data_IF_888002016951
#
_entry.id   IF_888002016951
#
_cell.length_a   1.000
_cell.length_b   1.000
_cell.length_c   1.000
_cell.angle_alpha   90.00
_cell.angle_beta   90.00
_cell.angle_gamma   90.00
#
_symmetry.space_group_name_H-M   'P 1'
#
loop_
_entity.id
_entity.type
_entity.pdbx_description
1 polymer ?
#
# COMPACT_ATOMS: atom_id res chain seq x y z
N UNK A 1 -9.87 7.80 -43.52
CA UNK A 1 -9.67 9.35 -43.97
C UNK A 1 -7.90 10.08 -43.68
N UNK A 2 -8.00 11.29 -44.64
CA UNK A 2 -7.18 12.25 -44.78
C UNK A 2 -6.74 12.77 -43.60
N UNK A 3 -5.49 12.87 -42.98
CA UNK A 3 -5.39 13.02 -41.89
C UNK A 3 -5.90 14.99 -41.52
N UNK A 4 -6.72 15.52 -42.66
CA UNK A 4 -6.59 16.81 -42.57
C UNK A 4 -8.23 17.28 -41.97
N UNK A 5 -9.04 15.50 -42.37
CA UNK A 5 -10.28 15.96 -42.06
C UNK A 5 -10.28 15.36 -40.57
N UNK A 6 -9.23 14.81 -40.43
CA UNK A 6 -9.29 14.18 -38.54
C UNK A 6 -9.30 15.18 -37.62
N UNK A 7 -8.10 16.24 -38.15
CA UNK A 7 -7.93 18.00 -37.47
C UNK A 7 -8.88 18.46 -37.58
N UNK A 8 -9.84 18.24 -38.95
CA UNK A 8 -10.72 19.28 -38.56
C UNK A 8 -12.07 18.92 -38.06
N UNK A 9 -12.24 17.46 -37.77
CA UNK A 9 -13.25 17.28 -37.03
C UNK A 9 -13.12 17.00 -35.19
N UNK A 10 -11.86 16.88 -35.22
CA UNK A 10 -11.37 17.53 -33.75
C UNK A 10 -11.30 18.92 -33.14
N UNK A 11 -11.23 19.73 -34.17
CA UNK A 11 -11.24 21.14 -33.88
C UNK A 11 -12.74 21.04 -34.29
N UNK A 12 -13.41 20.69 -34.57
CA UNK A 12 -15.03 20.94 -34.28
C UNK A 12 -15.44 20.25 -33.12
N UNK A 13 -14.92 19.09 -32.74
CA UNK A 13 -15.22 18.85 -31.32
C UNK A 13 -14.99 19.36 -30.17
N UNK A 14 -13.81 20.06 -30.04
CA UNK A 14 -13.25 20.98 -29.15
C UNK A 14 -13.50 22.04 -29.17
N UNK A 15 -14.35 22.77 -30.16
CA UNK A 15 -15.39 23.87 -30.24
C UNK A 15 -16.42 24.02 -29.36
N UNK A 16 -17.00 22.95 -29.82
CA UNK A 16 -18.36 22.48 -29.39
C UNK A 16 -18.22 21.81 -28.35
N UNK A 17 -18.05 20.94 -27.74
CA UNK A 17 -17.30 21.31 -26.03
C UNK A 17 -17.18 22.24 -25.01
N UNK A 18 -16.58 23.19 -25.64
CA UNK A 18 -16.87 24.86 -25.16
C UNK A 18 -17.74 25.68 -25.26
N UNK A 19 -18.84 24.98 -25.77
CA UNK A 19 -20.27 25.82 -26.56
C UNK A 19 -19.62 27.18 -27.33
N UNK A 20 -18.75 26.88 -28.18
CA UNK A 20 -18.80 28.08 -29.08
C UNK A 20 -18.69 27.88 -30.45
N UNK A 21 -19.77 29.08 -30.83
CA UNK A 21 -20.06 28.70 -32.20
C UNK A 21 -18.63 29.06 -33.59
N UNK A 22 -18.92 28.56 -34.73
CA UNK A 22 -18.08 28.69 -35.68
C UNK A 22 -17.47 30.15 -35.92
N UNK A 23 -18.69 30.99 -36.00
CA UNK A 23 -18.35 32.49 -36.02
C UNK A 23 -17.78 32.72 -34.43
N UNK A 24 -18.32 32.72 -34.02
CA UNK A 24 -17.74 33.18 -32.43
C UNK A 24 -16.13 33.00 -32.03
N UNK A 25 -15.50 31.67 -32.56
CA UNK A 25 -14.16 31.09 -32.82
C UNK A 25 -13.55 31.92 -33.66
N UNK A 26 -13.97 31.96 -34.89
CA UNK A 26 -13.27 32.86 -36.12
C UNK A 26 -12.85 34.33 -35.59
N UNK A 27 -14.41 35.21 -35.03
CA UNK A 27 -13.98 36.48 -34.36
C UNK A 27 -12.96 36.37 -33.07
N UNK A 28 -12.76 35.66 -31.93
CA UNK A 28 -11.66 35.00 -31.38
C UNK A 28 -10.08 35.36 -32.09
N UNK A 29 -9.93 34.18 -33.37
CA UNK A 29 -8.70 34.02 -34.05
C UNK A 29 -8.75 35.36 -35.09
N UNK A 30 -9.80 36.72 -34.93
CA UNK A 30 -9.34 37.39 -36.16
C UNK A 30 -9.45 36.92 -37.71
N UNK A 31 -10.54 36.27 -37.69
CA UNK A 31 -10.86 35.61 -38.84
C UNK A 31 -11.99 35.43 -39.46
N UNK A 32 -12.42 35.72 -40.56
CA UNK A 32 -13.18 35.66 -41.34
C UNK A 32 -14.43 34.04 -41.30
N UNK A 33 -15.44 34.02 -40.66
CA UNK A 33 -16.47 32.83 -40.55
C UNK A 33 -16.20 31.64 -41.28
N UNK A 34 -16.13 31.69 -42.86
CA UNK A 34 -15.74 30.70 -43.92
C UNK A 34 -14.66 29.81 -43.26
N UNK A 35 -13.20 31.28 -42.55
CA UNK A 35 -12.09 30.01 -42.62
C UNK A 35 -12.11 29.00 -41.80
N UNK A 36 -13.05 29.04 -40.47
CA UNK A 36 -13.11 27.99 -39.52
C UNK A 36 -14.18 26.45 -39.98
N UNK A 37 -14.78 27.05 -41.01
CA UNK A 37 -15.80 25.80 -41.35
C UNK A 37 -14.80 25.28 -42.72
N UNK A 38 -13.88 25.88 -43.44
CA UNK A 38 -13.21 25.25 -43.90
C UNK A 38 -12.41 24.20 -43.23
N UNK A 39 -11.59 24.56 -42.04
CA UNK A 39 -10.85 23.64 -41.19
C UNK A 39 -11.40 22.78 -40.91
N UNK A 40 -12.68 22.61 -40.11
CA UNK A 40 -13.63 21.66 -39.47
C UNK A 40 -14.33 20.91 -40.64
N UNK A 41 -14.48 21.45 -42.33
CA UNK A 41 -14.91 20.39 -42.95
C UNK A 41 -13.43 19.70 -43.85
N UNK A 42 -12.21 19.86 -43.33
CA UNK A 42 -10.94 19.27 -44.36
C UNK A 42 -11.19 20.02 -45.60
N UNK A 43 -12.01 20.79 -45.88
CA UNK A 43 -11.39 21.59 -47.01
C UNK A 43 -9.81 21.91 -47.38
N UNK A 44 -9.59 22.67 -46.41
CA UNK A 44 -8.59 23.53 -46.16
C UNK A 44 -7.42 22.67 -44.72
N UNK A 45 -6.07 22.21 -44.65
CA UNK A 45 -5.70 22.02 -43.80
C UNK A 45 -4.55 23.20 -42.98
N UNK A 46 -4.94 22.67 -41.58
CA UNK A 46 -4.60 24.11 -40.55
C UNK A 46 -3.01 23.67 -40.41
N UNK A 47 -2.46 25.12 -40.88
CA UNK A 47 -0.90 25.19 -40.35
C UNK A 47 -0.51 25.15 -38.85
N UNK A 48 0.71 25.09 -38.49
CA UNK A 48 1.04 24.94 -37.35
C UNK A 48 0.98 26.50 -36.63
N UNK A 49 0.80 28.20 -37.45
CA UNK A 49 0.71 28.63 -37.06
C UNK A 49 -0.62 29.24 -36.47
N UNK A 50 -1.53 28.25 -37.29
CA UNK A 50 -3.40 28.96 -37.09
C UNK A 50 -3.36 28.07 -36.11
N UNK A 51 -2.56 26.51 -36.25
CA UNK A 51 -3.01 25.69 -34.47
C UNK A 51 -2.78 26.47 -33.19
N UNK A 52 -1.63 27.31 -33.62
CA UNK A 52 -1.37 28.24 -32.29
C UNK A 52 -2.44 29.02 -32.40
N UNK A 53 -2.75 29.91 -33.30
CA UNK A 53 -3.93 31.09 -32.77
C UNK A 53 -5.15 30.20 -32.44
N UNK A 54 -5.71 29.32 -33.48
CA UNK A 54 -7.18 28.47 -32.76
C UNK A 54 -6.76 27.81 -31.25
N UNK A 55 -5.83 27.58 -30.83
CA UNK A 55 -5.54 26.47 -29.31
C UNK A 55 -5.10 27.89 -28.54
N UNK A 56 -5.09 28.77 -28.95
CA UNK A 56 -4.79 29.69 -27.89
C UNK A 56 -6.56 30.88 -28.01
N UNK A 57 -7.30 30.72 -28.85
CA UNK A 57 -8.80 31.18 -28.55
C UNK A 57 -9.48 30.13 -28.10
N UNK A 58 -9.03 28.78 -28.11
CA UNK A 58 -10.04 27.72 -27.24
C UNK A 58 -9.11 27.43 -25.90
N UNK A 59 -7.98 27.67 -25.70
CA UNK A 59 -7.63 27.44 -24.24
C UNK A 59 -7.47 26.43 -24.25
N UNK A 60 -6.65 25.13 -25.14
CA UNK A 60 -5.91 24.21 -25.83
C UNK A 60 -4.53 24.21 -25.46
N UNK A 61 -4.05 23.17 -25.84
CA UNK A 61 -2.65 22.89 -25.98
C UNK A 61 -2.41 22.53 -27.29
N UNK A 62 -1.75 23.21 -28.34
CA UNK A 62 -1.41 22.83 -29.86
C UNK A 62 -1.28 21.27 -30.24
N UNK A 63 -0.75 20.44 -29.34
CA UNK A 63 -0.98 19.30 -30.01
C UNK A 63 -1.98 18.55 -29.46
N UNK A 64 -2.84 19.13 -28.50
CA UNK A 64 -4.32 18.78 -28.50
C UNK A 64 -4.97 18.84 -29.97
N UNK A 65 -5.12 19.60 -30.36
CA UNK A 65 -5.55 19.83 -31.63
C UNK A 65 -4.45 19.20 -32.87
N UNK A 66 -3.46 19.07 -32.57
CA UNK A 66 -3.25 18.30 -34.24
C UNK A 66 -3.06 17.11 -34.77
N UNK A 67 -2.32 16.40 -32.93
CA UNK A 67 -2.30 15.26 -32.44
C UNK A 67 -3.07 14.49 -31.87
N UNK A 68 -4.29 15.11 -31.40
CA UNK A 68 -5.22 14.61 -29.83
C UNK A 68 -4.53 14.48 -29.11
N UNK A 69 -5.81 14.04 -28.11
CA UNK A 69 -4.84 13.89 -26.96
C UNK A 69 -4.53 12.95 -27.35
N UNK A 70 -3.19 12.24 -26.53
CA UNK A 70 -2.93 10.68 -26.35
C UNK A 70 -3.87 10.04 -26.18
N UNK A 71 -4.13 9.15 -27.21
CA UNK A 71 -5.51 7.95 -26.15
C UNK A 71 -4.60 6.67 -25.35
N UNK A 72 -4.13 7.38 -24.63
CA UNK A 72 -3.22 6.18 -23.38
C UNK A 72 -3.54 7.31 -21.85
N UNK A 73 -4.68 7.84 -22.17
CA UNK A 73 -5.29 7.66 -20.39
C UNK A 73 -6.31 6.17 -20.61
N UNK A 74 -5.80 5.26 -21.00
CA UNK A 74 -5.82 3.79 -20.05
C UNK A 74 -5.88 4.89 -18.85
N UNK A 75 -7.04 5.22 -18.28
CA UNK A 75 -6.76 5.06 -16.71
C UNK A 75 -5.98 4.14 -15.99
N UNK A 76 -4.44 4.51 -15.77
CA UNK A 76 -3.80 3.81 -15.02
C UNK A 76 -4.55 4.40 -13.49
N UNK A 77 -5.26 3.49 -13.23
CA UNK A 77 -5.87 3.62 -11.83
C UNK A 77 -4.73 3.06 -11.14
N UNK A 78 -4.54 4.18 -10.10
CA UNK A 78 -3.20 4.18 -9.55
C UNK A 78 -3.43 3.43 -8.41
N UNK A 79 -2.42 2.84 -8.05
CA UNK A 79 -2.93 1.13 -7.06
C UNK A 79 -2.79 2.11 -5.13
N UNK A 80 -2.38 3.91 -5.50
CA UNK A 80 -2.38 4.44 -4.31
C UNK A 80 -3.84 5.51 -3.94
N UNK A 81 -3.74 6.00 -3.11
CA UNK A 81 -5.15 6.59 -2.97
C UNK A 81 -4.62 7.35 -1.46
N UNK A 82 -4.92 8.39 -1.46
CA UNK A 82 -4.40 9.62 -0.34
C UNK A 82 -5.81 9.48 0.57
N UNK A 83 -5.51 8.68 1.79
CA UNK A 83 -6.64 8.35 2.60
C UNK A 83 -7.02 9.63 3.79
N UNK A 84 -6.21 10.69 3.61
CA UNK A 84 -6.18 12.27 4.55
C UNK A 84 -4.91 12.49 4.69
N UNK A 85 -4.44 12.95 5.47
CA UNK A 85 -3.27 14.00 6.01
C UNK A 85 -2.89 13.11 7.14
N UNK A 86 -1.44 13.42 7.12
CA UNK A 86 -0.65 12.49 8.70
C UNK A 86 -0.70 13.42 9.59
N UNK A 87 -1.19 13.27 10.71
CA UNK A 87 -1.02 13.41 11.92
C UNK A 87 0.31 13.35 12.69
N UNK A 88 1.48 14.20 12.71
CA UNK A 88 2.80 14.06 14.06
C UNK A 88 1.70 14.03 15.41
N UNK A 89 2.73 12.95 16.10
CA UNK A 89 2.26 12.98 17.61
C UNK A 89 3.84 12.94 18.24
N UNK A 90 4.18 13.38 19.20
CA UNK A 90 4.74 12.68 20.42
C UNK A 90 4.59 12.20 21.59
N UNK A 91 5.43 12.03 22.68
CA UNK A 91 5.06 11.30 24.08
C UNK A 91 4.19 12.23 25.19
N UNK A 92 3.84 13.94 24.71
CA UNK A 92 3.25 14.26 25.03
C UNK A 92 2.39 14.74 24.74
N UNK A 93 1.49 14.23 23.62
CA UNK A 93 0.64 13.99 22.74
C UNK A 93 -0.71 12.91 23.09
N UNK A 94 -1.62 13.80 23.78
CA UNK A 94 -3.02 12.83 24.05
C UNK A 94 -3.65 11.58 23.04
N UNK A 95 -3.50 10.34 23.43
CA UNK A 95 -4.54 9.68 22.48
C UNK A 95 -5.88 10.29 22.30
N UNK A 96 -6.11 9.99 21.01
CA UNK A 96 -7.22 9.74 20.30
C UNK A 96 -8.12 9.16 21.18
N UNK A 97 -9.95 9.40 21.14
CA UNK A 97 -10.71 8.54 21.59
C UNK A 97 -11.06 7.21 21.09
N UNK A 98 -10.24 7.09 19.69
CA UNK A 98 -10.42 6.16 18.74
C UNK A 98 -8.93 5.27 18.71
N UNK A 99 -8.03 5.22 19.63
CA UNK A 99 -6.70 5.22 19.30
C UNK A 99 -6.44 4.39 20.96
N UNK A 100 -5.16 3.51 20.80
CA UNK A 100 -4.93 2.81 21.64
C UNK A 100 -3.50 2.42 21.63
N UNK A 101 -2.40 2.26 22.70
CA UNK A 101 -1.24 2.41 22.71
C UNK A 101 -0.72 0.91 23.24
N UNK A 102 -0.21 0.64 22.04
CA UNK A 102 0.15 -1.22 22.25
C UNK A 102 1.77 -0.61 22.76
N UNK A 103 2.00 -1.74 23.98
CA UNK A 103 3.85 -1.52 24.19
C UNK A 103 4.57 -2.19 23.24
N UNK A 104 5.63 -1.54 23.23
CA UNK A 104 6.63 -2.26 22.17
C UNK A 104 7.88 -2.38 22.95
N UNK A 105 8.61 -3.75 22.35
CA UNK A 105 9.41 -4.67 23.40
C UNK A 105 10.80 -4.48 22.20
N UNK A 106 11.41 -3.82 22.04
CA UNK A 106 12.46 -3.68 21.24
C UNK A 106 13.66 -4.44 21.32
N UNK A 107 13.97 -5.43 22.68
CA UNK A 107 15.25 -6.69 22.79
C UNK A 107 14.01 -7.29 24.00
N UNK A 108 13.84 -8.66 23.05
CA UNK A 108 12.83 -9.71 23.78
C UNK A 108 14.10 -10.83 23.98
N UNK A 109 14.56 -11.02 25.28
CA UNK A 109 15.33 -12.42 25.67
C UNK A 109 14.22 -12.89 26.57
N UNK A 110 13.67 -14.28 25.77
CA UNK A 110 12.54 -14.91 26.79
C UNK A 110 13.72 -15.28 27.75
N UNK A 111 13.10 -15.37 29.26
CA UNK A 111 14.12 -16.34 30.04
C UNK A 111 13.60 -17.65 30.28
N UNK A 112 14.38 -18.61 30.05
CA UNK A 112 13.68 -20.43 30.06
C UNK A 112 13.50 -20.08 31.09
N UNK A 113 11.85 -19.96 31.94
CA UNK A 113 11.74 -20.61 33.30
C UNK A 113 10.49 -19.64 33.48
N UNK A 114 10.28 -18.88 33.10
CA UNK A 114 8.68 -18.04 33.71
C UNK A 114 8.19 -17.13 32.90
N UNK A 115 7.01 -17.73 32.75
CA UNK A 115 5.76 -16.64 31.97
C UNK A 115 6.55 -15.87 30.41
N UNK A 116 5.29 -15.87 29.85
CA UNK A 116 5.24 -15.71 28.38
C UNK A 116 5.75 -14.37 27.93
N UNK A 117 5.88 -13.77 27.03
CA UNK A 117 6.60 -12.48 26.39
C UNK A 117 5.39 -11.54 27.20
N UNK A 118 4.16 -12.26 26.79
CA UNK A 118 2.83 -11.46 27.44
C UNK A 118 2.47 -10.63 28.64
N UNK A 119 3.44 -11.41 29.55
CA UNK A 119 3.43 -11.63 31.47
C UNK A 119 4.97 -10.56 31.26
N UNK A 120 5.99 -10.40 30.75
CA UNK A 120 6.87 -9.67 30.57
C UNK A 120 6.52 -8.48 30.34
N UNK A 121 6.83 -7.41 31.89
CA UNK A 121 6.60 -6.05 32.57
C UNK A 121 5.96 -5.20 31.15
N UNK A 122 4.80 -4.94 30.65
CA UNK A 122 4.55 -3.95 30.00
C UNK A 122 4.52 -2.40 30.36
N UNK A 123 5.77 -2.48 30.79
CA UNK A 123 6.55 -0.98 30.94
C UNK A 123 7.50 -0.86 30.24
N UNK A 124 8.02 -1.30 29.50
CA UNK A 124 8.68 -0.44 28.62
C UNK A 124 8.11 0.74 27.88
N UNK A 125 9.14 1.70 28.68
CA UNK A 125 8.22 3.18 28.49
C UNK A 125 7.91 3.39 27.20
N UNK A 126 7.91 2.73 25.93
CA UNK A 126 7.87 2.83 24.13
C UNK A 126 6.51 1.74 23.98
N UNK A 127 5.98 3.14 23.51
CA UNK A 127 4.49 1.99 23.04
C UNK A 127 3.75 2.85 21.59
N UNK A 128 3.37 1.99 21.02
CA UNK A 128 2.88 2.22 19.29
C UNK A 128 1.43 2.43 19.63
N UNK A 129 0.96 3.63 18.56
CA UNK A 129 -0.38 4.03 18.54
C UNK A 129 -0.83 3.44 17.35
N UNK A 130 -2.21 2.72 17.83
CA UNK A 130 -3.08 2.20 16.63
C UNK A 130 -4.11 2.58 16.75
N UNK A 131 -4.86 2.83 15.26
CA UNK A 131 -6.32 3.11 15.67
C UNK A 131 -6.96 1.61 16.22
N UNK A 132 -8.31 1.72 16.84
CA UNK A 132 -9.10 0.53 17.73
C UNK A 132 -9.41 0.19 16.54
N UNK A 133 -9.97 0.43 15.33
CA UNK A 133 -10.84 -0.08 14.30
C UNK A 133 -9.76 -0.82 13.63
N UNK A 134 -8.15 -0.59 13.90
CA UNK A 134 -7.04 -1.77 12.91
C UNK A 134 -7.03 -2.68 13.88
N UNK A 135 -7.01 -2.69 15.35
CA UNK A 135 -7.50 -3.88 16.60
C UNK A 135 -8.61 -4.91 16.26
N UNK A 136 -9.68 -4.08 15.99
CA UNK A 136 -11.48 -4.81 15.61
C UNK A 136 -10.68 -5.32 14.57
N UNK A 137 -10.69 -5.09 13.46
CA UNK A 137 -10.38 -5.43 11.96
C UNK A 137 -9.93 -7.09 11.82
N UNK A 138 -8.86 -7.07 12.95
CA UNK A 138 -8.31 -8.39 13.04
C UNK A 138 -8.48 -9.65 14.07
N UNK A 139 -9.91 -8.63 14.90
CA UNK A 139 -10.43 -9.67 16.18
C UNK A 139 -9.30 -9.60 17.28
N UNK A 140 -8.51 -8.73 17.13
CA UNK A 140 -7.98 -8.45 18.50
C UNK A 140 -7.55 -7.77 19.82
N UNK A 141 -7.89 -8.26 20.82
CA UNK A 141 -7.95 -7.35 22.05
C UNK A 141 -6.55 -6.33 22.49
N UNK A 142 -6.85 -4.89 22.62
CA UNK A 142 -5.56 -4.49 22.92
C UNK A 142 -4.65 -5.18 24.59
N UNK A 143 -5.01 -5.55 25.16
CA UNK A 143 -4.80 -5.94 26.69
C UNK A 143 -3.86 -7.38 26.07
N UNK A 144 -4.15 -8.20 24.78
CA UNK A 144 -3.67 -9.19 24.40
C UNK A 144 -2.56 -8.92 23.20
N UNK A 145 -2.35 -7.37 22.52
CA UNK A 145 -1.17 -7.36 21.65
C UNK A 145 0.30 -6.39 22.46
N UNK A 146 0.81 -6.89 21.52
CA UNK A 146 2.29 -6.73 21.90
C UNK A 146 2.93 -6.04 20.24
N UNK A 147 4.33 -5.21 20.30
CA UNK A 147 5.02 -4.60 19.31
C UNK A 147 6.04 -5.80 19.50
N UNK A 148 7.17 -5.65 18.55
CA UNK A 148 8.46 -6.37 18.30
C UNK A 148 8.81 -6.33 17.53
N UNK A 149 10.72 -6.01 17.56
CA UNK A 149 11.17 -5.36 16.52
C UNK A 149 11.59 -6.81 15.88
N UNK A 150 11.67 -6.76 14.92
CA UNK A 150 12.42 -8.29 13.80
C UNK A 150 13.95 -7.97 13.59
N UNK A 151 14.68 -9.43 13.88
CA UNK A 151 15.96 -8.95 13.60
C UNK A 151 16.80 -9.66 12.72
N UNK A 152 17.29 -9.73 11.81
CA UNK A 152 17.64 -10.79 10.75
C UNK A 152 16.85 -10.91 9.97
N UNK A 153 17.39 -11.52 8.58
CA UNK A 153 17.27 -11.72 7.53
C UNK A 153 16.22 -13.23 6.91
N UNK A 154 15.78 -13.98 7.70
CA UNK A 154 15.16 -14.95 7.48
C UNK A 154 13.87 -14.77 7.18
N UNK A 155 13.05 -13.41 7.31
CA UNK A 155 11.74 -13.30 6.91
C UNK A 155 11.91 -12.44 5.76
N UNK A 156 13.06 -12.24 5.19
CA UNK A 156 12.83 -11.62 3.98
C UNK A 156 12.47 -12.21 2.54
N UNK A 157 11.88 -11.94 1.57
CA UNK A 157 11.58 -9.88 1.68
C UNK A 157 10.29 -9.41 2.36
N UNK A 158 9.52 -10.16 2.89
CA UNK A 158 8.29 -9.87 3.33
C UNK A 158 8.15 -8.91 4.76
N UNK A 159 9.50 -9.46 5.79
CA UNK A 159 10.02 -8.75 6.89
C UNK A 159 11.37 -8.43 7.06
N UNK A 160 12.00 -7.32 6.10
CA UNK A 160 13.37 -7.06 6.46
C UNK A 160 13.53 -6.91 7.98
N UNK A 161 14.98 -6.91 8.15
CA UNK A 161 15.86 -6.83 9.10
C UNK A 161 15.47 -4.96 9.78
N UNK A 162 15.13 -5.13 10.97
CA UNK A 162 14.46 -3.45 11.54
C UNK A 162 13.12 -3.79 11.51
N UNK A 163 12.20 -4.51 11.04
CA UNK A 163 11.08 -4.61 10.67
C UNK A 163 10.35 -4.71 12.02
N UNK A 164 8.72 -3.91 12.22
CA UNK A 164 8.26 -4.29 13.62
C UNK A 164 6.74 -4.65 13.28
N UNK A 165 6.82 -6.20 13.84
CA UNK A 165 5.63 -6.57 14.01
C UNK A 165 4.66 -6.51 15.70
N UNK A 166 3.03 -6.38 14.98
CA UNK A 166 2.15 -6.78 16.01
C UNK A 166 1.46 -7.87 16.57
N UNK A 167 1.87 -8.59 17.49
CA UNK A 167 1.43 -9.67 17.76
C UNK A 167 0.08 -9.80 18.45
N UNK A 168 -0.61 -11.06 18.40
CA UNK A 168 -1.61 -11.02 18.97
C UNK A 168 -1.15 -12.26 19.93
N UNK A 169 -1.41 -12.20 21.20
CA UNK A 169 -0.68 -12.83 21.99
C UNK A 169 -2.14 -13.87 22.42
N UNK A 170 -3.18 -13.63 22.75
CA UNK A 170 -4.58 -14.19 22.84
C UNK A 170 -4.75 -15.20 21.86
N UNK A 171 -4.31 -15.16 20.71
CA UNK A 171 -4.24 -15.85 19.61
C UNK A 171 -3.70 -16.95 19.36
N UNK A 172 -3.53 -18.06 19.53
CA UNK A 172 -2.21 -19.18 19.66
C UNK A 172 -2.98 -20.02 18.63
N UNK A 173 -4.34 -19.88 17.65
CA UNK A 173 -4.75 -21.19 17.25
C UNK A 173 -3.97 -21.08 15.46
N UNK A 174 -3.01 -22.03 15.69
CA UNK A 174 -2.53 -22.12 14.37
C UNK A 174 -3.14 -22.53 13.02
N UNK A 175 -3.05 -21.60 12.27
CA UNK A 175 -3.87 -21.24 10.96
C UNK A 175 -2.47 -21.56 9.91
N UNK A 176 -2.82 -22.54 9.00
CA UNK A 176 -1.45 -22.60 7.73
C UNK A 176 -1.36 -21.50 7.18
N UNK A 177 0.17 -21.42 6.68
CA UNK A 177 0.16 -20.32 6.20
C UNK A 177 0.74 -18.84 6.73
N UNK A 178 0.17 -19.08 8.14
CA UNK A 178 0.18 -17.43 8.61
C UNK A 178 1.29 -17.23 9.26
N UNK A 179 1.72 -15.56 9.83
CA UNK A 179 2.84 -15.71 10.57
C UNK A 179 3.03 -15.49 11.87
N UNK A 180 3.71 -16.19 12.35
CA UNK A 180 3.36 -16.31 14.03
C UNK A 180 5.04 -16.34 14.72
N UNK A 181 4.94 -15.65 15.57
CA UNK A 181 5.25 -15.30 16.78
C UNK A 181 5.53 -16.51 17.95
N UNK A 182 7.34 -17.46 17.81
CA UNK A 182 7.59 -19.07 18.75
C UNK A 182 8.35 -18.76 19.34
N UNK A 183 8.34 -19.23 20.76
CA UNK A 183 9.35 -19.47 21.25
C UNK A 183 9.94 -20.58 20.87
N UNK A 184 11.00 -20.62 20.58
CA UNK A 184 11.76 -21.69 20.79
C UNK A 184 13.22 -22.23 21.36
N UNK A 185 13.15 -22.83 22.54
CA UNK A 185 14.21 -23.16 23.67
C UNK A 185 14.37 -22.14 24.35
N UNK A 186 13.75 -21.34 24.97
CA UNK A 186 13.94 -19.69 24.86
C UNK A 186 13.94 -18.56 24.25
N UNK A 187 14.06 -18.72 22.97
CA UNK A 187 14.02 -17.73 22.29
C UNK A 187 12.83 -16.91 21.43
N UNK A 188 12.69 -16.01 21.42
CA UNK A 188 11.41 -15.77 19.83
C UNK A 188 11.77 -15.60 18.87
N UNK A 189 11.18 -16.26 18.29
CA UNK A 189 10.91 -16.14 16.64
C UNK A 189 10.27 -15.94 15.62
N UNK A 190 9.79 -15.09 14.77
CA UNK A 190 9.19 -14.83 13.41
C UNK A 190 8.87 -15.35 12.70
N UNK A 191 8.07 -16.54 12.30
CA UNK A 191 7.96 -17.28 11.47
C UNK A 191 6.59 -17.80 10.99
N UNK A 192 6.39 -18.33 9.83
CA UNK A 192 5.45 -19.02 9.18
C UNK A 192 5.38 -20.67 9.58
N UNK A 193 4.00 -20.76 9.87
CA UNK A 193 3.63 -21.88 10.43
C UNK A 193 2.89 -22.81 10.06
N UNK A 194 3.09 -24.15 9.30
CA UNK A 194 2.44 -24.56 8.81
C UNK A 194 1.99 -26.27 9.99
N UNK A 195 0.88 -27.05 10.19
CA UNK A 195 0.55 -27.91 10.65
C UNK A 195 1.15 -29.39 9.94
N UNK A 196 1.53 -30.10 10.53
CA UNK A 196 1.88 -31.50 9.92
C UNK A 196 0.92 -32.57 10.81
N UNK A 197 0.80 -33.96 9.83
CA UNK A 197 -0.23 -34.96 10.85
C UNK A 197 0.51 -35.36 11.86
N UNK A 198 -0.69 -36.02 12.55
CA UNK A 198 0.06 -36.84 14.25
C UNK A 198 0.65 -34.95 15.29
N UNK A 199 0.42 -34.12 14.83
CA UNK A 199 0.30 -32.80 16.09
C UNK A 199 1.84 -32.22 15.70
N UNK A 200 2.38 -32.54 14.61
CA UNK A 200 3.75 -32.01 14.30
C UNK A 200 3.62 -30.63 13.63
N UNK A 201 5.03 -30.11 13.19
CA UNK A 201 5.28 -28.41 12.97
C UNK A 201 6.13 -28.15 11.90
N UNK A 202 5.27 -27.92 11.03
CA UNK A 202 6.78 -27.32 9.83
C UNK A 202 6.70 -25.69 9.99
N UNK A 203 7.84 -24.93 10.42
CA UNK A 203 8.34 -23.78 10.52
C UNK A 203 8.95 -23.60 9.66
N UNK A 204 8.74 -22.26 8.88
CA UNK A 204 8.74 -22.03 7.67
C UNK A 204 9.91 -20.33 7.22
N UNK A 205 10.92 -19.97 6.84
CA UNK A 205 11.28 -19.17 6.54
C UNK A 205 10.88 -18.02 5.12
N UNK A 206 10.90 -16.91 5.29
CA UNK A 206 10.21 -16.21 3.85
C UNK A 206 11.87 -16.79 2.72
N UNK A 207 13.07 -16.30 3.63
CA UNK A 207 14.43 -16.55 2.81
C UNK A 207 14.43 -17.73 3.29
N UNK A 208 14.24 -18.80 2.15
CA UNK A 208 13.94 -19.90 2.41
C UNK A 208 15.35 -20.70 1.86
N UNK A 209 16.44 -20.27 0.80
CA UNK A 209 17.16 -20.25 0.66
C UNK A 209 18.73 -20.25 1.40
N UNK A 210 18.39 -19.20 2.53
CA UNK A 210 19.66 -19.72 3.69
C UNK A 210 19.05 -20.24 4.67
N UNK A 211 17.72 -20.49 4.67
CA UNK A 211 16.91 -20.66 6.16
C UNK A 211 15.57 -21.76 5.62
N UNK A 212 16.24 -22.90 4.95
CA UNK A 212 15.28 -23.86 4.56
C UNK A 212 14.49 -24.22 5.44
N UNK A 213 13.04 -24.62 5.04
CA UNK A 213 11.91 -25.14 6.27
C UNK A 213 12.47 -26.39 6.79
N UNK A 214 11.76 -26.22 8.06
CA UNK A 214 12.07 -27.64 9.38
C UNK A 214 10.76 -28.05 9.87
N UNK A 215 10.71 -29.12 9.91
CA UNK A 215 9.31 -30.00 10.03
C UNK A 215 10.10 -30.78 11.82
N UNK A 216 8.87 -30.32 12.45
CA UNK A 216 9.38 -31.32 13.99
C UNK A 216 8.03 -31.98 14.01
N UNK A 217 8.46 -33.03 14.41
CA UNK A 217 7.33 -34.38 15.07
C UNK A 217 6.77 -33.37 16.36
N UNK A 218 5.23 -34.39 16.54
CA UNK A 218 5.08 -33.70 18.43
C UNK A 218 5.97 -33.71 19.20
N UNK A 219 6.45 -34.86 19.18
CA UNK A 219 7.61 -35.34 20.86
C UNK A 219 8.77 -34.51 20.39
N UNK A 220 9.03 -33.82 19.31
CA UNK A 220 10.23 -32.88 19.21
C UNK A 220 9.77 -31.42 19.38
N UNK A 221 8.59 -31.30 18.99
CA UNK A 221 8.22 -29.82 19.47
C UNK A 221 8.08 -29.60 20.90
N UNK A 222 7.79 -30.73 21.86
CA UNK A 222 8.30 -30.95 22.98
C UNK A 222 8.75 -30.75 23.46
N UNK A 223 9.86 -31.51 22.97
CA UNK A 223 11.55 -31.58 23.80
C UNK A 223 12.35 -30.59 23.67
N UNK A 224 12.22 -29.97 22.21
CA UNK A 224 12.46 -28.59 22.13
C UNK A 224 11.85 -27.28 22.58
N UNK A 225 10.83 -27.80 23.34
CA UNK A 225 9.67 -26.60 24.22
C UNK A 225 9.54 -25.35 22.74
N UNK A 226 9.07 -26.23 22.03
CA UNK A 226 8.49 -25.23 21.02
C UNK A 226 6.86 -24.46 21.48
N UNK A 227 6.99 -23.73 21.55
CA UNK A 227 5.27 -23.48 21.79
C UNK A 227 4.90 -21.89 21.25
N UNK A 228 3.74 -21.56 20.44
CA UNK A 228 3.04 -20.58 20.04
C UNK A 228 2.72 -19.54 21.05
N UNK A 229 3.71 -18.15 20.82
CA UNK A 229 3.47 -17.25 21.57
C UNK A 229 1.89 -16.76 20.98
N UNK A 230 1.69 -16.15 19.47
CA UNK A 230 0.89 -15.53 19.25
C UNK A 230 0.82 -15.25 17.60
N UNK A 231 -0.12 -15.20 17.19
CA UNK A 231 -0.30 -14.83 15.90
C UNK A 231 -0.04 -12.83 15.48
N UNK A 232 0.70 -13.30 14.07
CA UNK A 232 1.41 -11.55 13.92
C UNK A 232 0.27 -11.24 13.20
N UNK A 233 -0.62 -10.27 13.46
CA UNK A 233 -1.87 -9.35 13.05
C UNK A 233 -1.64 -7.86 12.12
N UNK A 234 -0.22 -7.68 12.33
CA UNK A 234 0.12 -6.00 11.48
C UNK A 234 1.87 -6.58 11.68
N UNK A 235 2.45 -5.56 10.77
CA UNK A 235 3.75 -5.82 10.62
C UNK A 235 4.26 -4.14 9.78
N UNK A 236 4.93 -3.80 9.94
CA UNK A 236 5.71 -2.03 9.60
C UNK A 236 7.09 -2.42 8.91
N UNK A 237 7.10 -2.56 7.97
CA UNK A 237 8.54 -1.83 7.05
C UNK A 237 9.25 0.01 7.00
N UNK A 238 10.39 -0.25 7.28
CA UNK A 238 11.08 1.03 6.96
C UNK A 238 11.96 0.94 5.64
N UNK A 239 11.85 1.99 5.25
CA UNK A 239 13.24 1.20 3.51
C UNK A 239 13.89 2.84 3.75
#
# INVERSE_FOLDING_TARGET
MTKKIEVGLRLKQLRENKNISQRALATKCGWGPSRISNYESGIRSISLDDAEIISNALRIDPQELLFGTPSSSENLKGNAEILGNMQVWDSSTPLNDDEVAIPFLSDVRLSAGKGFICDIERDSGFRLRFAKSTLRRNNVDPKDALCVSVTGNSMEPVLPDGSTVGIDCGNKNLIDGKIFAINHNGELFIKKLYRLPGGGLRIYSFNELEYPPREYTEAQVHEQKITIVGRVFWYSVLL
#
